data_IF_889938928400
#
_entry.id   IF_889938928400
#
_cell.length_a   1.000
_cell.length_b   1.000
_cell.length_c   1.000
_cell.angle_alpha   90.00
_cell.angle_beta   90.00
_cell.angle_gamma   90.00
#
_symmetry.space_group_name_H-M   'P 1'
#
loop_
_entity.id
_entity.type
_entity.pdbx_description
1 polymer ?
#
# COMPACT_ATOMS: atom_id res chain seq x y z
N UNK A 1 -1.61 43.97 -25.29
CA UNK A 1 -1.80 42.86 -24.57
C UNK A 1 -1.33 43.20 -23.30
N UNK A 2 -1.64 42.19 -21.98
CA UNK A 2 -1.05 42.23 -20.87
C UNK A 2 -0.72 40.67 -20.37
N UNK A 3 0.30 40.69 -20.03
CA UNK A 3 0.81 39.66 -18.99
C UNK A 3 1.23 39.50 -17.95
N UNK A 4 0.67 38.93 -17.32
CA UNK A 4 0.58 39.25 -15.96
C UNK A 4 1.76 37.50 -15.36
N UNK A 5 2.33 38.02 -14.74
CA UNK A 5 3.23 36.70 -14.42
C UNK A 5 3.47 36.32 -12.29
N UNK A 6 3.17 35.13 -11.94
CA UNK A 6 3.28 35.25 -10.53
C UNK A 6 3.81 34.03 -10.55
N UNK A 7 5.13 33.82 -9.28
CA UNK A 7 5.95 33.08 -8.67
C UNK A 7 5.38 32.48 -7.10
N UNK A 8 5.12 31.13 -6.79
CA UNK A 8 5.26 30.75 -5.35
C UNK A 8 5.99 29.60 -5.55
N UNK A 9 7.02 29.88 -4.27
CA UNK A 9 7.70 28.45 -3.79
C UNK A 9 9.39 29.36 -3.18
N UNK A 10 9.92 28.14 -2.67
CA UNK A 10 11.31 28.43 -2.02
C UNK A 10 12.58 29.42 -2.64
N UNK A 11 12.89 30.25 -1.89
CA UNK A 11 14.02 31.09 -3.17
C UNK A 11 15.64 29.82 -2.68
N UNK A 12 15.46 29.35 -1.81
CA UNK A 12 16.59 28.52 -1.25
C UNK A 12 17.29 26.84 -2.34
N UNK A 13 15.90 27.02 -3.13
CA UNK A 13 15.77 25.86 -3.85
C UNK A 13 15.29 24.55 -3.21
N UNK A 14 13.94 24.40 -4.19
CA UNK A 14 12.60 23.92 -3.10
C UNK A 14 11.48 23.25 -4.06
N UNK A 15 10.19 22.67 -3.87
CA UNK A 15 9.54 22.98 -4.84
C UNK A 15 8.87 24.53 -5.22
N UNK A 16 8.54 24.23 -6.56
CA UNK A 16 7.72 26.30 -7.48
C UNK A 16 7.13 25.53 -8.01
N UNK A 17 6.23 27.16 -7.83
CA UNK A 17 4.91 26.99 -8.76
C UNK A 17 4.79 27.90 -9.05
N UNK A 18 4.38 28.19 -10.69
CA UNK A 18 3.83 29.59 -11.20
C UNK A 18 3.03 29.82 -11.87
N UNK A 19 2.02 30.97 -12.54
CA UNK A 19 1.15 31.16 -12.82
C UNK A 19 1.41 32.00 -13.57
N UNK A 20 0.53 32.35 -14.72
CA UNK A 20 0.88 33.10 -16.25
C UNK A 20 -1.28 33.88 -16.15
N UNK A 21 -1.45 34.54 -16.25
CA UNK A 21 -2.77 35.30 -16.83
C UNK A 21 -2.41 36.01 -18.19
N UNK A 22 -2.86 35.59 -19.09
CA UNK A 22 -2.70 36.76 -20.51
C UNK A 22 -4.65 37.57 -20.72
N UNK A 23 -4.36 38.43 -20.75
CA UNK A 23 -5.27 39.32 -21.23
C UNK A 23 -5.55 40.25 -22.54
N UNK A 24 -6.26 40.28 -22.87
CA UNK A 24 -6.61 41.23 -24.08
C UNK A 24 -8.45 41.27 -23.86
N UNK A 25 -8.34 42.67 -23.57
CA UNK A 25 -10.16 43.07 -23.73
C UNK A 25 -10.18 42.37 -22.43
N UNK A 26 -11.74 41.73 -22.98
CA UNK A 26 -12.60 40.77 -22.11
C UNK A 26 -12.14 39.15 -22.08
N UNK A 27 -10.94 39.28 -23.00
CA UNK A 27 -10.52 37.39 -23.16
C UNK A 27 -9.10 37.37 -22.12
N UNK A 28 -9.75 36.64 -21.31
CA UNK A 28 -8.84 35.71 -20.58
C UNK A 28 -7.87 34.26 -20.79
N UNK A 29 -6.71 33.96 -20.33
CA UNK A 29 -5.75 32.61 -20.78
C UNK A 29 -5.53 32.50 -19.58
N UNK A 30 -5.09 31.69 -19.06
CA UNK A 30 -4.54 31.21 -17.65
C UNK A 30 -3.50 29.89 -18.25
N UNK A 31 -2.47 29.82 -17.77
CA UNK A 31 -1.46 28.61 -17.47
C UNK A 31 -0.69 29.02 -16.15
N UNK A 32 -0.46 27.58 -16.21
CA UNK A 32 0.59 27.31 -14.73
C UNK A 32 1.30 25.71 -14.87
N UNK A 33 2.48 25.74 -14.16
CA UNK A 33 3.01 24.87 -14.25
C UNK A 33 4.00 24.65 -13.03
N UNK A 34 4.60 23.59 -12.66
CA UNK A 34 5.68 23.21 -11.58
C UNK A 34 6.93 22.79 -11.91
N UNK A 35 7.44 22.59 -11.06
CA UNK A 35 8.76 21.80 -11.06
C UNK A 35 8.84 21.26 -9.12
N UNK A 36 9.57 20.42 -9.17
CA UNK A 36 10.10 19.56 -7.57
C UNK A 36 10.86 20.11 -7.06
N UNK A 37 11.84 20.66 -8.07
CA UNK A 37 13.47 21.32 -7.59
C UNK A 37 14.11 22.27 -8.54
N UNK A 38 13.54 23.58 -8.00
CA UNK A 38 13.83 24.90 -8.65
C UNK A 38 13.69 26.24 -7.51
N UNK A 39 14.09 26.90 -8.62
CA UNK A 39 14.00 28.31 -7.45
C UNK A 39 13.12 29.36 -7.84
N UNK A 40 12.83 30.36 -6.92
CA UNK A 40 11.89 31.56 -7.30
C UNK A 40 12.13 32.11 -8.70
N UNK A 41 13.40 32.84 -8.86
CA UNK A 41 13.78 33.07 -10.36
C UNK A 41 13.78 32.43 -11.01
N UNK A 42 13.85 31.18 -11.09
CA UNK A 42 13.60 30.04 -12.48
C UNK A 42 11.98 30.03 -12.90
N UNK A 43 11.24 29.78 -11.66
CA UNK A 43 9.83 29.73 -11.56
C UNK A 43 9.47 31.17 -12.83
N UNK A 44 10.01 32.27 -12.04
CA UNK A 44 9.69 33.93 -12.54
C UNK A 44 9.96 33.99 -14.60
N UNK A 45 11.09 33.01 -15.07
CA UNK A 45 11.71 33.19 -16.15
C UNK A 45 10.74 32.10 -16.56
N UNK A 46 10.69 30.79 -16.24
CA UNK A 46 9.53 29.90 -16.96
C UNK A 46 8.01 30.30 -17.06
N UNK A 47 7.46 31.29 -16.49
CA UNK A 47 6.30 31.97 -16.26
C UNK A 47 6.17 33.19 -17.53
N UNK A 48 7.30 33.60 -17.63
CA UNK A 48 7.65 34.81 -18.63
C UNK A 48 7.67 33.92 -20.03
N UNK A 49 8.57 33.25 -20.01
CA UNK A 49 8.55 32.34 -21.06
C UNK A 49 7.45 31.35 -21.88
N UNK A 50 6.91 30.93 -21.29
CA UNK A 50 5.48 29.72 -21.22
C UNK A 50 4.59 30.72 -21.94
N UNK A 51 4.01 32.12 -20.94
CA UNK A 51 3.01 33.08 -21.01
C UNK A 51 3.39 33.84 -22.54
N UNK A 52 4.93 34.28 -22.98
CA UNK A 52 4.92 34.87 -24.40
C UNK A 52 4.60 33.68 -24.95
N UNK A 53 5.08 32.92 -25.18
CA UNK A 53 5.29 31.71 -26.43
C UNK A 53 4.03 31.21 -26.52
N UNK A 54 3.44 31.20 -25.38
CA UNK A 54 1.46 31.39 -25.48
C UNK A 54 0.87 32.13 -26.95
N UNK A 55 1.49 33.22 -27.72
CA UNK A 55 1.31 34.25 -28.24
C UNK A 55 0.99 33.44 -29.49
N UNK A 56 0.35 33.69 -30.37
CA UNK A 56 0.87 33.08 -31.86
C UNK A 56 1.18 34.02 -32.88
N UNK A 57 1.20 34.77 -32.36
CA UNK A 57 1.16 36.51 -33.22
C UNK A 57 2.16 37.08 -32.46
N UNK A 58 3.02 37.90 -33.57
CA UNK A 58 3.55 39.33 -33.54
C UNK A 58 2.54 40.46 -32.74
N UNK A 59 2.76 41.08 -31.32
CA UNK A 59 2.09 41.72 -30.63
C UNK A 59 3.11 42.51 -29.62
N UNK A 60 2.69 43.44 -29.67
CA UNK A 60 2.55 44.33 -28.26
C UNK A 60 2.23 44.31 -27.01
N UNK A 61 2.81 43.73 -26.25
CA UNK A 61 2.34 42.85 -24.72
C UNK A 61 3.35 43.42 -23.70
N UNK A 62 2.68 43.79 -22.53
CA UNK A 62 2.70 44.48 -21.46
C UNK A 62 3.20 43.87 -20.39
N UNK A 63 4.36 43.28 -19.54
CA UNK A 63 4.81 41.80 -18.80
C UNK A 63 5.11 42.85 -17.33
N UNK A 64 4.04 42.04 -16.54
CA UNK A 64 4.63 42.58 -15.14
C UNK A 64 4.86 40.95 -14.28
N UNK A 65 5.54 40.79 -13.51
CA UNK A 65 6.08 39.93 -12.76
C UNK A 65 6.24 39.21 -11.45
N UNK A 66 5.24 40.07 -10.69
CA UNK A 66 5.24 39.57 -9.60
C UNK A 66 6.41 39.86 -8.40
N UNK A 67 7.15 40.88 -8.67
CA UNK A 67 8.29 41.00 -7.87
C UNK A 67 9.36 40.25 -8.13
N UNK A 68 9.25 39.22 -9.02
CA UNK A 68 9.93 38.09 -9.42
C UNK A 68 11.43 38.54 -10.26
N UNK A 69 12.64 38.19 -9.84
CA UNK A 69 13.76 38.40 -10.53
C UNK A 69 14.16 37.78 -11.94
N UNK A 70 13.27 38.39 -13.39
CA UNK A 70 13.30 37.80 -14.19
C UNK A 70 14.37 38.79 -15.09
N UNK A 71 15.48 38.28 -15.95
CA UNK A 71 16.42 38.84 -17.19
C UNK A 71 14.79 39.34 -17.85
N UNK A 72 16.07 40.87 -18.45
CA UNK A 72 14.84 41.46 -19.36
C UNK A 72 15.97 41.80 -20.72
N UNK A 73 16.71 40.88 -21.65
CA UNK A 73 17.31 40.96 -22.66
C UNK A 73 16.76 42.02 -23.83
N UNK A 74 17.57 42.93 -24.01
CA UNK A 74 17.70 43.49 -25.70
C UNK A 74 17.60 42.06 -26.62
N UNK A 75 16.90 43.03 -27.73
CA UNK A 75 16.98 41.75 -29.06
C UNK A 75 18.16 41.60 -29.32
N UNK A 76 19.16 40.43 -30.01
CA UNK A 76 20.44 40.44 -30.16
C UNK A 76 21.58 40.13 -29.11
N UNK A 77 20.85 40.25 -27.57
CA UNK A 77 21.88 39.74 -26.82
C UNK A 77 22.13 38.59 -26.57
N UNK A 78 23.70 38.60 -26.38
CA UNK A 78 24.12 37.33 -26.06
C UNK A 78 23.71 36.64 -24.64
N UNK A 79 23.78 35.24 -24.42
CA UNK A 79 23.62 34.30 -23.38
C UNK A 79 24.64 34.98 -21.98
N UNK A 80 23.75 34.96 -20.92
CA UNK A 80 25.08 35.46 -20.05
C UNK A 80 25.69 34.15 -19.45
N UNK A 81 27.02 34.22 -19.04
CA UNK A 81 27.30 32.47 -18.43
C UNK A 81 26.96 32.25 -17.04
N UNK A 82 25.96 32.94 -16.39
CA UNK A 82 25.35 33.41 -15.36
C UNK A 82 23.95 33.75 -14.99
N UNK A 83 23.28 33.08 -16.52
CA UNK A 83 22.26 32.69 -15.68
C UNK A 83 21.37 31.65 -15.19
N UNK A 84 20.18 31.75 -14.68
CA UNK A 84 19.50 31.06 -14.05
C UNK A 84 19.93 29.25 -14.66
N UNK A 85 18.92 29.60 -16.36
CA UNK A 85 18.67 28.71 -17.22
C UNK A 85 19.31 29.34 -18.55
N UNK A 86 20.19 28.66 -19.13
CA UNK A 86 20.63 29.04 -20.61
C UNK A 86 19.70 29.24 -21.64
N UNK A 87 18.77 27.30 -21.36
CA UNK A 87 17.59 27.43 -22.23
C UNK A 87 16.78 28.16 -22.54
N UNK A 88 15.95 28.51 -21.37
CA UNK A 88 15.11 29.32 -21.31
C UNK A 88 15.30 30.92 -21.70
N UNK A 89 16.31 30.99 -20.97
CA UNK A 89 16.56 32.51 -21.84
C UNK A 89 16.83 32.63 -22.83
N UNK A 90 17.68 31.51 -24.12
CA UNK A 90 17.03 31.48 -25.03
C UNK A 90 16.14 31.77 -26.03
N UNK A 91 14.96 31.27 -25.14
CA UNK A 91 13.53 30.85 -25.66
C UNK A 91 13.02 33.06 -25.23
N UNK A 92 13.47 33.05 -24.10
CA UNK A 92 12.91 34.31 -24.02
C UNK A 92 13.89 35.39 -25.17
N UNK A 93 14.61 35.19 -25.44
CA UNK A 93 15.46 36.04 -26.63
C UNK A 93 14.63 35.98 -27.93
N UNK A 94 13.95 34.49 -28.42
CA UNK A 94 13.61 34.62 -29.31
C UNK A 94 11.84 35.47 -29.12
N UNK A 95 11.78 35.54 -28.30
CA UNK A 95 10.25 35.66 -27.77
C UNK A 95 10.24 37.53 -27.70
N UNK A 96 11.55 38.04 -27.38
CA UNK A 96 12.06 39.55 -27.65
C UNK A 96 12.27 40.12 -28.67
N UNK A 97 12.75 38.86 -29.91
CA UNK A 97 12.65 39.43 -31.10
C UNK A 97 11.21 39.53 -32.20
N UNK A 98 10.63 38.42 -31.60
CA UNK A 98 9.30 38.50 -32.09
C UNK A 98 8.30 39.60 -31.56
N UNK A 99 7.98 39.95 -30.53
CA UNK A 99 7.06 40.66 -30.02
C UNK A 99 7.80 41.80 -29.03
N UNK A 100 6.69 43.21 -29.29
CA UNK A 100 6.89 44.17 -28.89
C UNK A 100 6.58 44.30 -27.22
N UNK A 101 7.66 44.08 -26.51
CA UNK A 101 7.72 43.69 -25.08
C UNK A 101 8.02 45.31 -23.97
N UNK A 102 7.05 45.46 -23.62
CA UNK A 102 6.96 46.37 -22.69
C UNK A 102 7.39 45.75 -21.23
N UNK A 103 8.11 45.95 -20.41
CA UNK A 103 7.83 45.58 -18.92
C UNK A 103 7.75 46.47 -17.57
N UNK A 104 6.79 46.24 -17.05
CA UNK A 104 6.30 46.97 -15.79
C UNK A 104 6.65 46.33 -14.28
N UNK A 105 7.10 47.51 -13.97
CA UNK A 105 7.77 46.88 -12.27
C UNK A 105 6.46 46.96 -11.36
N UNK A 106 5.46 48.02 -11.47
CA UNK A 106 4.45 47.56 -10.70
C UNK A 106 3.22 47.33 -11.53
N UNK A 107 2.13 46.90 -10.38
CA UNK A 107 1.39 45.73 -10.62
C UNK A 107 -0.04 47.13 -11.66
N UNK A 108 0.30 48.54 -10.83
CA UNK A 108 -0.86 49.52 -11.17
C UNK A 108 -0.43 50.05 -12.96
N UNK A 109 0.83 49.91 -13.07
CA UNK A 109 1.16 50.09 -14.75
C UNK A 109 0.75 49.47 -15.71
N UNK A 110 0.28 48.28 -15.26
CA UNK A 110 -0.32 47.40 -15.94
C UNK A 110 -1.56 47.04 -16.35
N UNK A 111 -2.51 47.51 -15.19
CA UNK A 111 -3.92 47.69 -14.72
C UNK A 111 -4.34 49.09 -15.49
N UNK A 112 -3.67 50.37 -15.53
CA UNK A 112 -4.41 51.75 -15.77
C UNK A 112 -4.99 52.43 -14.47
N UNK A 113 -5.21 53.65 -13.90
CA UNK A 113 -5.99 54.12 -13.12
C UNK A 113 -7.47 53.47 -13.25
N UNK A 114 -7.94 52.79 -13.90
CA UNK A 114 -9.85 52.10 -14.19
C UNK A 114 -9.83 51.16 -13.53
N UNK A 115 -8.40 50.45 -13.31
CA UNK A 115 -8.79 48.80 -12.33
C UNK A 115 -8.26 49.21 -10.84
N UNK A 116 -8.21 51.02 -10.39
CA UNK A 116 -7.40 51.24 -9.23
C UNK A 116 -8.69 51.92 -8.38
N UNK A 117 -10.06 51.51 -8.42
CA UNK A 117 -11.07 51.75 -6.86
C UNK A 117 -10.17 51.70 -6.12
N UNK A 118 -9.28 52.54 -5.52
CA UNK A 118 -8.88 52.46 -4.23
C UNK A 118 -9.06 51.22 -3.56
N UNK A 119 -8.01 50.27 -3.06
CA UNK A 119 -8.12 49.45 -2.31
C UNK A 119 -6.91 48.66 -1.78
N UNK A 120 -5.72 49.95 -2.11
CA UNK A 120 -4.56 49.52 -1.80
C UNK A 120 -4.11 50.14 0.19
N UNK A 121 -4.59 51.30 0.33
CA UNK A 121 -4.05 52.05 1.57
C UNK A 121 -4.63 52.57 2.57
N UNK A 122 -6.21 52.04 2.89
CA UNK A 122 -6.79 52.97 3.49
C UNK A 122 -7.95 51.74 4.49
N UNK A 123 -8.58 50.76 3.77
CA UNK A 123 -9.52 50.36 4.68
C UNK A 123 -9.63 48.37 4.37
N UNK A 124 -9.56 47.87 4.94
CA UNK A 124 -8.99 46.14 4.96
C UNK A 124 -10.11 45.42 4.61
N UNK A 125 -10.66 45.48 2.91
CA UNK A 125 -11.52 44.74 2.21
C UNK A 125 -10.47 44.42 1.37
N UNK A 126 -10.49 42.54 1.67
CA UNK A 126 -9.90 41.66 1.01
C UNK A 126 -10.19 42.02 -0.39
N UNK A 127 -9.33 42.24 -1.21
CA UNK A 127 -9.27 42.35 -2.80
C UNK A 127 -10.45 40.88 -2.93
N UNK A 128 -11.60 41.33 -4.40
CA UNK A 128 -12.23 40.16 -4.84
C UNK A 128 -11.42 38.96 -4.89
N UNK A 129 -12.34 38.32 -5.16
CA UNK A 129 -11.59 36.63 -5.56
C UNK A 129 -11.25 36.86 -7.20
N UNK A 130 -12.09 37.08 -7.79
CA UNK A 130 -12.07 37.58 -9.25
C UNK A 130 -10.55 38.55 -10.05
N UNK A 131 -9.55 39.42 -8.92
CA UNK A 131 -8.72 40.51 -9.03
C UNK A 131 -7.77 39.54 -9.90
N UNK A 132 -6.97 40.18 -11.07
CA UNK A 132 -6.24 39.75 -11.32
C UNK A 132 -4.67 39.24 -10.77
N UNK A 133 -4.00 39.65 -10.28
CA UNK A 133 -3.32 39.60 -9.40
C UNK A 133 -3.22 38.54 -8.31
N UNK A 134 -4.96 38.10 -7.84
CA UNK A 134 -5.10 37.15 -6.40
C UNK A 134 -5.30 35.64 -7.73
N UNK A 135 -5.87 36.17 -8.79
CA UNK A 135 -5.60 35.35 -9.45
C UNK A 135 -4.29 34.60 -10.15
N UNK A 136 -3.34 35.40 -10.64
CA UNK A 136 -2.31 34.92 -10.77
C UNK A 136 -1.40 33.87 -9.75
N UNK A 137 -1.74 34.84 -8.44
CA UNK A 137 -1.05 34.26 -7.36
C UNK A 137 -1.56 32.85 -6.82
N UNK A 138 -3.15 32.52 -6.78
CA UNK A 138 -3.84 31.18 -6.87
C UNK A 138 -3.45 29.98 -7.81
N UNK A 139 -2.92 30.50 -8.99
CA UNK A 139 -2.44 29.85 -10.44
C UNK A 139 -0.99 28.82 -10.02
N UNK A 140 0.08 30.10 -9.16
CA UNK A 140 1.18 29.70 -8.73
C UNK A 140 0.80 28.91 -7.52
N UNK A 141 -0.01 29.07 -6.79
CA UNK A 141 -0.15 28.35 -5.23
C UNK A 141 -0.78 26.82 -5.72
N UNK A 142 -1.81 26.89 -6.10
CA UNK A 142 -1.97 25.23 -7.05
C UNK A 142 -1.41 24.58 -7.71
N UNK A 143 -0.06 25.16 -8.20
CA UNK A 143 1.13 24.47 -9.34
C UNK A 143 1.67 23.89 -7.94
N UNK A 144 2.11 25.00 -7.00
CA UNK A 144 3.08 24.59 -6.23
C UNK A 144 3.08 23.24 -5.26
N UNK A 145 1.05 23.04 -4.93
CA UNK A 145 0.53 22.67 -4.01
C UNK A 145 0.92 21.22 -5.06
N UNK A 146 0.63 20.86 -6.25
CA UNK A 146 0.69 19.64 -6.70
C UNK A 146 2.38 19.29 -6.57
N UNK A 147 3.68 20.00 -7.11
CA UNK A 147 4.70 19.97 -6.74
C UNK A 147 5.01 19.33 -5.81
N UNK A 148 4.81 19.63 -4.60
CA UNK A 148 4.74 19.28 -3.10
C UNK A 148 3.90 17.83 -3.01
N UNK A 149 2.92 17.45 -3.27
CA UNK A 149 1.99 16.25 -3.43
C UNK A 149 2.89 15.35 -4.49
N UNK A 150 3.79 15.87 -5.27
CA UNK A 150 4.67 14.64 -6.55
C UNK A 150 5.64 14.37 -5.32
N UNK A 151 6.17 15.43 -4.33
CA UNK A 151 7.31 14.94 -3.65
C UNK A 151 7.35 14.27 -2.83
N UNK A 152 5.88 14.94 -1.67
CA UNK A 152 5.42 13.29 -0.67
C UNK A 152 5.17 12.13 -1.77
N UNK A 153 4.54 12.09 -2.64
CA UNK A 153 4.25 10.40 -3.42
C UNK A 153 6.09 10.20 -2.89
N UNK A 154 6.71 10.60 -3.84
CA UNK A 154 8.18 10.32 -4.14
C UNK A 154 8.96 9.95 -2.57
N UNK A 155 8.76 10.69 -1.90
CA UNK A 155 9.16 10.51 -0.21
C UNK A 155 8.58 9.39 -0.15
N UNK A 156 7.19 9.05 -0.21
CA UNK A 156 6.48 7.67 0.00
C UNK A 156 6.74 6.32 -0.67
N UNK A 157 7.89 6.80 -1.88
CA UNK A 157 7.94 5.41 -2.30
C UNK A 157 9.97 5.41 -1.69
N UNK A 158 10.25 6.33 -1.60
CA UNK A 158 11.75 5.82 -0.98
C UNK A 158 11.59 5.77 0.38
N UNK A 159 10.58 5.67 0.90
CA UNK A 159 10.71 5.89 3.07
C UNK A 159 11.17 4.40 3.64
N UNK A 160 10.49 3.10 2.74
CA UNK A 160 10.51 1.77 3.06
C UNK A 160 10.02 1.81 4.62
N UNK A 161 9.03 2.88 5.10
CA UNK A 161 9.10 2.51 6.32
C UNK A 161 7.29 2.57 6.45
N UNK A 162 6.54 1.97 5.75
CA UNK A 162 4.67 1.98 6.08
C UNK A 162 4.36 0.61 7.36
N UNK A 163 3.44 1.37 8.14
CA UNK A 163 3.43 0.31 9.23
C UNK A 163 2.42 -0.77 8.41
N UNK A 164 2.52 -1.80 8.66
CA UNK A 164 1.41 -3.41 8.36
C UNK A 164 0.50 -2.80 7.78
N UNK A 165 -0.11 -2.40 8.80
CA UNK A 165 -1.70 -1.56 9.07
C UNK A 165 -2.10 -1.16 7.48
N UNK A 166 -1.17 0.16 7.73
CA UNK A 166 -1.04 0.90 6.68
C UNK A 166 -1.41 0.09 4.93
N UNK A 167 -0.09 -0.82 5.06
CA UNK A 167 -0.17 -1.63 3.91
C UNK A 167 -1.07 -2.45 3.58
N UNK A 168 -1.93 -3.39 4.77
CA UNK A 168 -2.93 -3.93 4.93
C UNK A 168 -4.09 -3.28 3.96
N UNK A 169 -4.25 -2.23 4.46
CA UNK A 169 -5.38 -1.19 3.71
C UNK A 169 -5.19 -0.55 2.53
N UNK A 170 -4.01 -0.81 1.70
CA UNK A 170 -3.68 -0.46 0.87
C UNK A 170 -4.25 -1.72 -0.26
N UNK A 171 -3.16 -2.93 0.01
CA UNK A 171 -3.59 -3.69 -0.35
C UNK A 171 -5.74 -4.43 -0.41
N UNK A 172 -6.28 -4.14 0.36
CA UNK A 172 -7.57 -4.50 0.75
C UNK A 172 -8.40 -3.63 -0.14
N UNK A 173 -7.96 -1.87 -0.64
CA UNK A 173 -8.14 -1.04 -1.66
C UNK A 173 -8.62 -1.67 -3.01
N UNK A 174 -6.56 -2.69 -2.82
CA UNK A 174 -6.68 -2.96 -4.51
C UNK A 174 -6.98 -4.40 -4.74
N UNK A 175 -7.71 -5.24 -3.97
CA UNK A 175 -8.52 -6.38 -4.01
C UNK A 175 -9.70 -6.09 -4.19
N UNK A 176 -10.44 -4.92 -3.59
CA UNK A 176 -11.80 -4.12 -3.34
C UNK A 176 -11.62 -3.74 -4.77
N UNK A 177 -11.32 -3.61 -5.75
CA UNK A 177 -11.13 -2.88 -7.24
C UNK A 177 -11.74 -4.08 -8.19
N UNK A 178 -11.16 -5.53 -8.20
CA UNK A 178 -11.25 -6.66 -8.35
C UNK A 178 -11.84 -7.74 -7.90
N UNK A 179 -12.18 -7.97 -7.31
CA UNK A 179 -13.43 -8.92 -6.24
C UNK A 179 -14.75 -8.96 -5.95
N UNK A 180 -15.36 -9.55 -6.12
CA UNK A 180 -17.16 -9.92 -5.57
C UNK A 180 -17.08 -9.42 -4.42
N UNK A 181 -17.97 -9.13 -3.93
CA UNK A 181 -18.35 -9.24 -2.72
C UNK A 181 -18.38 -10.13 -1.44
N UNK A 182 -18.36 -11.29 -2.22
CA UNK A 182 -18.19 -12.36 -1.23
C UNK A 182 -16.83 -12.90 -1.22
N UNK A 183 -15.70 -13.14 -1.94
CA UNK A 183 -14.27 -13.14 -2.18
C UNK A 183 -13.84 -12.02 -1.29
N UNK A 184 -14.31 -10.63 -1.48
CA UNK A 184 -13.64 -9.55 -0.93
C UNK A 184 -13.80 -9.70 1.02
N UNK A 185 -14.82 -10.42 1.55
CA UNK A 185 -15.19 -10.61 2.82
C UNK A 185 -14.21 -12.01 3.10
N UNK A 186 -14.04 -12.54 2.60
CA UNK A 186 -13.02 -13.91 3.12
C UNK A 186 -11.40 -13.23 3.05
N UNK A 187 -11.32 -12.53 1.84
CA UNK A 187 -9.91 -11.64 2.34
C UNK A 187 -9.97 -10.52 3.62
N UNK A 188 -10.82 -10.19 3.96
CA UNK A 188 -10.81 -9.40 5.14
C UNK A 188 -10.48 -10.20 6.25
N UNK A 189 -11.23 -11.49 6.35
CA UNK A 189 -11.25 -11.99 7.36
C UNK A 189 -9.99 -13.20 7.49
N UNK A 190 -9.07 -13.30 7.06
CA UNK A 190 -7.93 -13.59 6.44
C UNK A 190 -6.93 -12.30 7.30
N UNK A 191 -6.86 -11.41 7.10
CA UNK A 191 -6.50 -9.88 7.22
C UNK A 191 -6.83 -9.63 8.68
N UNK A 192 -7.60 -10.16 9.26
CA UNK A 192 -8.27 -9.34 10.51
C UNK A 192 -8.12 -10.38 11.54
N UNK A 193 -7.62 -11.84 11.03
CA UNK A 193 -7.07 -12.91 11.48
C UNK A 193 -5.42 -12.67 12.01
N UNK A 194 -4.44 -12.08 10.66
CA UNK A 194 -3.72 -11.72 11.02
C UNK A 194 -3.22 -10.13 11.84
N UNK A 195 -3.72 -9.59 11.60
CA UNK A 195 -3.87 -8.30 12.70
C UNK A 195 -4.26 -8.67 14.16
N UNK A 196 -5.20 -10.12 14.51
CA UNK A 196 -5.55 -10.17 15.71
C UNK A 196 -4.47 -10.98 16.45
N UNK A 197 -4.01 -11.90 15.54
CA UNK A 197 -2.39 -12.54 16.01
C UNK A 197 -1.44 -11.64 16.44
N UNK A 198 -1.26 -10.73 15.48
CA UNK A 198 0.01 -9.94 15.91
C UNK A 198 -0.41 -8.89 17.27
N UNK A 199 -1.74 -8.82 17.34
CA UNK A 199 -2.56 -7.78 18.25
C UNK A 199 -2.14 -8.74 20.08
N UNK A 200 -2.49 -10.31 19.80
CA UNK A 200 -2.24 -11.06 21.05
C UNK A 200 -1.31 -11.17 21.28
N UNK A 201 -0.43 -11.55 20.22
CA UNK A 201 1.11 -12.48 20.44
C UNK A 201 2.76 -11.62 20.47
N UNK A 202 2.04 -10.16 19.76
CA UNK A 202 3.21 -9.24 19.74
C UNK A 202 3.27 -7.94 21.35
N UNK A 203 4.05 -7.75 21.82
CA UNK A 203 3.92 -6.37 22.78
C UNK A 203 3.94 -5.39 21.82
N UNK A 204 3.99 -5.24 20.76
CA UNK A 204 4.12 -3.68 19.96
C UNK A 204 2.65 -3.57 19.67
N UNK A 205 2.00 -2.40 19.60
CA UNK A 205 0.65 -2.13 19.09
C UNK A 205 0.69 -2.08 17.27
N UNK A 206 0.15 -2.93 16.84
CA UNK A 206 -0.47 -3.08 15.46
C UNK A 206 0.43 -1.83 14.13
N UNK A 207 -0.16 -1.19 14.98
CA UNK A 207 0.46 0.17 14.44
C UNK A 207 1.57 0.41 13.93
N UNK A 208 2.44 0.09 15.22
CA UNK A 208 3.75 0.05 15.18
C UNK A 208 4.71 -0.74 14.48
N UNK A 209 4.09 -2.00 14.12
CA UNK A 209 4.73 -3.39 13.09
C UNK A 209 4.95 -2.33 11.69
N UNK A 210 6.20 -2.87 11.24
CA UNK A 210 6.48 -2.46 10.00
C UNK A 210 5.81 -3.25 8.90
N UNK A 211 5.62 -3.23 7.77
CA UNK A 211 5.12 -3.71 6.67
C UNK A 211 6.76 -5.19 6.42
N UNK A 212 8.04 -4.61 6.32
CA UNK A 212 9.19 -5.08 6.29
C UNK A 212 9.22 -6.20 6.77
N UNK A 213 8.01 -6.64 8.54
CA UNK A 213 8.62 -7.05 9.46
C UNK A 213 7.67 -8.26 9.64
N UNK A 214 6.87 -7.99 9.06
CA UNK A 214 5.60 -9.27 8.52
C UNK A 214 6.07 -10.62 8.84
N UNK A 215 7.55 -11.01 8.19
CA UNK A 215 8.04 -12.66 8.62
C UNK A 215 8.09 -12.77 10.17
N UNK A 216 8.73 -12.02 10.93
CA UNK A 216 8.30 -12.06 12.28
C UNK A 216 7.16 -12.50 12.81
N UNK A 217 5.46 -12.47 12.21
CA UNK A 217 4.40 -12.51 12.77
C UNK A 217 3.91 -13.66 12.31
N UNK A 218 4.25 -14.66 11.01
CA UNK A 218 3.83 -15.75 9.92
C UNK A 218 3.74 -16.64 11.19
N UNK A 219 4.37 -17.19 11.86
CA UNK A 219 4.53 -18.37 12.97
C UNK A 219 3.36 -17.97 13.73
N UNK A 220 3.05 -16.83 14.61
CA UNK A 220 1.51 -17.22 15.56
C UNK A 220 0.66 -16.73 14.47
N UNK A 221 0.52 -16.44 13.64
CA UNK A 221 -0.28 -16.15 12.39
C UNK A 221 -0.82 -17.47 12.33
N UNK A 222 -0.02 -18.95 11.79
CA UNK A 222 0.12 -20.15 11.40
C UNK A 222 -0.93 -20.93 12.20
N UNK A 223 -0.59 -20.47 13.54
CA UNK A 223 -1.07 -21.27 14.84
C UNK A 223 -2.57 -20.41 14.81
N UNK A 224 -3.03 -19.82 14.76
CA UNK A 224 -3.90 -18.84 14.83
C UNK A 224 -4.74 -19.59 13.89
N UNK A 225 -4.58 -19.78 12.54
CA UNK A 225 -5.41 -20.00 11.62
C UNK A 225 -5.33 -21.36 11.71
N UNK A 226 -5.13 -22.29 11.91
CA UNK A 226 -5.09 -23.59 12.38
C UNK A 226 -5.92 -24.04 13.87
N UNK A 227 -5.66 -23.34 14.55
CA UNK A 227 -6.94 -23.45 16.26
C UNK A 227 -7.54 -22.41 15.98
N UNK A 228 -8.17 -21.96 14.80
CA UNK A 228 -9.65 -20.76 14.86
C UNK A 228 -10.43 -21.58 13.94
N UNK A 229 -11.38 -22.61 14.46
CA UNK A 229 -12.28 -22.95 14.71
C UNK A 229 -12.62 -23.83 13.76
N UNK A 230 -11.94 -24.66 13.25
CA UNK A 230 -11.64 -26.08 12.25
C UNK A 230 -11.65 -25.49 10.58
N UNK A 231 -10.96 -24.69 10.17
CA UNK A 231 -10.34 -23.57 8.97
C UNK A 231 -10.81 -25.31 8.01
N UNK A 232 -11.63 -25.05 7.38
CA UNK A 232 -11.70 -26.36 6.27
C UNK A 232 -11.23 -26.08 4.84
N UNK A 233 -10.40 -27.01 4.04
CA UNK A 233 -9.67 -26.70 3.28
C UNK A 233 -9.74 -25.42 2.41
N UNK A 234 -11.23 -25.50 1.88
CA UNK A 234 -11.04 -23.86 1.04
C UNK A 234 -10.88 -22.62 1.55
N UNK A 235 -10.90 -22.50 3.13
CA UNK A 235 -10.47 -21.74 3.60
C UNK A 235 -9.61 -21.72 4.08
N UNK A 236 -8.45 -22.46 4.61
CA UNK A 236 -6.90 -22.51 4.52
C UNK A 236 -6.26 -22.52 2.78
N UNK A 237 -7.06 -22.77 1.51
CA UNK A 237 -6.60 -22.64 0.60
C UNK A 237 -6.78 -20.74 0.08
N UNK A 238 -7.88 -20.23 0.54
CA UNK A 238 -8.49 -18.76 0.46
C UNK A 238 -7.15 -17.89 1.34
N UNK A 239 -6.73 -18.56 2.38
CA UNK A 239 -5.73 -18.09 3.42
C UNK A 239 -4.51 -17.98 2.83
N UNK A 240 -3.95 -19.45 2.36
CA UNK A 240 -2.60 -19.18 1.51
C UNK A 240 -2.64 -18.09 0.17
N UNK A 241 -3.77 -18.70 -0.61
CA UNK A 241 -4.10 -17.08 -1.79
C UNK A 241 -4.10 -15.86 -1.01
N UNK A 242 -4.81 -15.27 -0.39
CA UNK A 242 -4.72 -13.92 0.48
C UNK A 242 -3.13 -13.42 1.02
N UNK A 243 -2.50 -14.75 1.53
CA UNK A 243 -1.58 -14.27 1.81
C UNK A 243 -0.25 -14.08 0.65
N UNK A 244 -0.42 -14.64 0.02
CA UNK A 244 0.77 -14.77 -1.24
C UNK A 244 0.55 -13.35 -1.76
N UNK A 245 -1.03 -13.13 -2.10
CA UNK A 245 -1.01 -11.84 -2.73
C UNK A 245 -0.65 -10.26 -1.87
N UNK A 246 -0.48 -10.54 -0.94
CA UNK A 246 -0.16 -9.38 -0.01
C UNK A 246 1.16 -9.29 -0.17
N UNK A 247 2.08 -10.63 0.36
CA UNK A 247 3.21 -10.08 0.08
C UNK A 247 3.16 -9.83 -1.61
N UNK A 248 3.31 -10.41 -2.22
CA UNK A 248 3.24 -9.86 -3.64
C UNK A 248 3.52 -8.11 -3.90
N UNK A 249 1.63 -7.76 -3.29
CA UNK A 249 1.68 -6.47 -2.92
C UNK A 249 2.70 -5.87 -2.03
N UNK A 250 3.28 -6.33 -1.08
CA UNK A 250 4.43 -5.61 -0.27
C UNK A 250 5.87 -5.51 -1.09
N UNK A 251 5.94 -6.34 -1.92
CA UNK A 251 7.22 -6.62 -3.27
C UNK A 251 6.72 -5.09 -4.49
N UNK A 252 6.08 -5.11 -4.66
CA UNK A 252 5.44 -4.52 -5.87
C UNK A 252 5.65 -2.56 -5.11
N UNK A 253 5.46 -2.45 -3.80
CA UNK A 253 5.53 -1.51 -2.92
C UNK A 253 6.60 -1.05 -2.19
N UNK A 254 7.72 -1.94 -2.46
CA UNK A 254 8.69 -1.99 -2.18
C UNK A 254 9.37 -1.94 -0.26
N UNK A 255 8.18 -2.38 -0.17
CA UNK A 255 8.44 -2.86 1.94
C UNK A 255 9.34 -4.25 1.70
N UNK A 256 9.18 -4.68 1.02
CA UNK A 256 10.27 -6.19 1.37
C UNK A 256 11.05 -6.42 -0.34
N UNK A 257 11.86 -6.96 -0.64
CA UNK A 257 12.91 -7.25 -1.74
C UNK A 257 11.91 -8.49 -2.46
N UNK A 258 12.94 -8.80 -3.27
CA UNK A 258 11.99 -9.82 -4.29
C UNK A 258 12.18 -11.18 -3.44
N UNK A 259 13.65 -11.31 -3.27
CA UNK A 259 14.09 -12.97 -2.56
C UNK A 259 13.34 -12.48 -1.06
N UNK A 260 13.22 -12.29 -0.25
CA UNK A 260 12.64 -12.14 0.75
C UNK A 260 10.76 -12.70 0.44
N UNK A 261 9.99 -11.54 -0.25
CA UNK A 261 8.99 -11.44 -1.14
C UNK A 261 8.46 -13.51 -1.33
N UNK A 262 9.69 -14.04 -2.55
CA UNK A 262 9.80 -15.15 -2.77
C UNK A 262 9.35 -16.73 -1.69
N UNK A 263 10.80 -15.78 -1.13
CA UNK A 263 11.18 -17.57 0.55
C UNK A 263 9.63 -17.20 1.29
N UNK A 264 9.37 -15.99 1.71
CA UNK A 264 8.16 -15.94 2.32
C UNK A 264 6.49 -17.05 1.77
N UNK A 265 6.64 -16.96 0.41
CA UNK A 265 5.57 -17.10 -0.46
C UNK A 265 5.82 -18.57 -0.29
N UNK A 266 7.07 -19.02 -0.95
CA UNK A 266 6.91 -20.25 -0.48
C UNK A 266 6.45 -21.13 0.66
N UNK A 267 6.79 -20.69 2.19
CA UNK A 267 6.69 -20.91 3.18
C UNK A 267 5.59 -20.73 3.50
N UNK A 268 4.38 -19.88 3.32
CA UNK A 268 3.22 -20.32 2.88
C UNK A 268 2.60 -21.03 2.22
N UNK A 269 2.89 -21.57 1.09
CA UNK A 269 2.30 -22.30 0.47
C UNK A 269 2.71 -23.47 0.83
N UNK A 270 4.22 -24.38 1.65
CA UNK A 270 4.20 -25.03 1.79
C UNK A 270 3.24 -25.34 3.40
N UNK A 271 3.84 -24.43 4.38
CA UNK A 271 2.50 -25.23 5.54
C UNK A 271 1.01 -25.09 4.90
N UNK A 272 0.62 -24.07 4.67
CA UNK A 272 -1.06 -23.89 4.15
C UNK A 272 -1.24 -24.84 3.32
N UNK A 273 -0.16 -25.95 2.09
CA UNK A 273 -0.35 -27.15 1.85
C UNK A 273 -0.78 -28.50 2.57
N UNK A 274 0.44 -28.20 3.63
CA UNK A 274 0.19 -29.05 4.84
C UNK A 274 -0.75 -29.28 5.73
N UNK A 275 -1.14 -28.44 6.21
CA UNK A 275 -2.20 -28.20 6.97
C UNK A 275 -3.64 -28.66 6.26
N UNK A 276 -3.87 -28.18 4.87
CA UNK A 276 -4.84 -28.76 3.85
C UNK A 276 -5.01 -30.63 3.91
N UNK A 277 -3.86 -30.71 3.41
CA UNK A 277 -3.46 -32.39 4.03
C UNK A 277 -4.12 -32.85 5.23
N UNK A 278 -3.15 -32.58 6.42
CA UNK A 278 -3.59 -32.79 7.85
C UNK A 278 -5.10 -32.38 7.83
N UNK A 279 -6.21 -31.60 7.29
CA UNK A 279 -7.48 -31.05 7.46
C UNK A 279 -8.01 -32.06 6.44
N UNK A 280 -7.73 -32.72 5.39
CA UNK A 280 -8.12 -33.87 4.67
C UNK A 280 -8.04 -35.03 5.09
N UNK A 281 -7.16 -35.29 5.95
CA UNK A 281 -6.81 -36.89 6.60
C UNK A 281 -7.63 -36.58 8.38
N UNK A 282 -8.04 -35.72 8.71
CA UNK A 282 -8.48 -35.49 9.92
C UNK A 282 -9.77 -35.54 9.63
N UNK A 283 -10.74 -35.24 8.18
CA UNK A 283 -12.09 -35.15 7.77
C UNK A 283 -12.58 -36.74 7.73
N UNK A 284 -11.11 -37.14 7.09
CA UNK A 284 -11.21 -38.84 6.26
C UNK A 284 -11.38 -39.68 7.94
N UNK A 285 -10.74 -39.60 9.06
CA UNK A 285 -10.61 -40.35 10.24
C UNK A 285 -11.70 -39.73 10.94
N UNK A 286 -12.26 -39.06 10.88
CA UNK A 286 -13.65 -39.00 11.34
C UNK A 286 -14.86 -39.68 11.20
N UNK A 287 -15.33 -39.78 9.83
CA UNK A 287 -15.87 -40.71 9.49
C UNK A 287 -15.19 -42.23 9.57
N UNK A 288 -14.41 -42.52 10.59
CA UNK A 288 -13.73 -44.14 10.92
C UNK A 288 -14.44 -44.17 12.10
N UNK A 289 -14.74 -43.49 12.92
CA UNK A 289 -14.80 -43.55 13.97
C UNK A 289 -15.69 -44.61 14.37
N UNK A 290 -16.06 -45.20 15.39
CA UNK A 290 -16.61 -46.35 15.47
C UNK A 290 -17.49 -45.91 16.63
N UNK A 291 -18.81 -45.49 16.03
CA UNK A 291 -19.93 -45.28 17.02
C UNK A 291 -20.95 -46.29 17.69
N UNK A 292 -20.57 -47.89 17.41
CA UNK A 292 -21.60 -48.60 18.35
C UNK A 292 -21.09 -49.28 19.24
N UNK A 293 -20.11 -48.24 20.23
CA UNK A 293 -19.21 -48.86 21.13
C UNK A 293 -20.61 -48.94 22.38
N UNK A 294 -20.34 -49.42 23.24
CA UNK A 294 -21.06 -49.48 24.46
C UNK A 294 -20.92 -48.34 25.31
N UNK A 295 -21.81 -47.86 25.93
CA UNK A 295 -21.38 -46.52 26.84
C UNK A 295 -20.65 -46.55 27.67
N UNK A 296 -19.19 -46.42 27.23
CA UNK A 296 -17.65 -46.60 28.24
C UNK A 296 -17.77 -45.49 28.97
N UNK A 297 -17.84 -45.72 30.45
CA UNK A 297 -17.24 -44.53 31.14
C UNK A 297 -15.80 -44.40 31.02
N UNK A 298 -14.89 -43.77 30.30
CA UNK A 298 -13.37 -43.11 29.61
C UNK A 298 -12.25 -43.60 31.02
N UNK A 299 -13.11 -42.71 32.40
CA UNK A 299 -12.05 -42.27 33.25
C UNK A 299 -12.16 -43.57 34.13
N UNK A 300 -13.47 -45.01 33.84
CA UNK A 300 -12.79 -46.13 34.44
C UNK A 300 -12.07 -46.86 33.85
N UNK A 301 -11.46 -46.75 32.87
CA UNK A 301 -10.33 -47.23 32.00
C UNK A 301 -8.97 -47.52 32.72
N UNK A 302 -8.13 -48.15 32.28
CA UNK A 302 -6.65 -48.10 32.73
C UNK A 302 -6.24 -46.83 31.98
N UNK A 303 -5.57 -45.97 32.58
CA UNK A 303 -4.90 -45.16 31.47
C UNK A 303 -4.05 -45.39 30.25
N UNK A 304 -3.59 -46.39 30.25
CA UNK A 304 -2.70 -47.60 29.40
C UNK A 304 -3.46 -47.70 28.00
N UNK A 305 -4.93 -48.01 28.08
CA UNK A 305 -6.22 -48.00 27.40
C UNK A 305 -6.99 -47.42 27.11
N UNK A 306 -6.72 -45.99 27.14
CA UNK A 306 -7.14 -44.37 26.63
C UNK A 306 -6.69 -43.71 26.28
N UNK A 307 -6.86 -42.85 25.49
CA UNK A 307 -6.53 -41.62 24.69
C UNK A 307 -8.05 -40.81 25.17
N UNK A 308 -7.91 -39.75 26.09
CA UNK A 308 -8.62 -39.24 25.95
C UNK A 308 -8.79 -37.23 25.89
N UNK A 309 -9.57 -37.31 24.54
CA UNK A 309 -9.28 -35.85 24.15
C UNK A 309 -7.93 -34.50 24.26
N UNK A 310 -6.55 -36.39 23.45
CA UNK A 310 -5.34 -35.93 23.58
C UNK A 310 -4.43 -35.84 22.40
N UNK A 311 -3.53 -34.92 21.89
CA UNK A 311 -2.43 -35.28 21.05
C UNK A 311 -1.51 -36.41 20.79
N UNK A 312 -1.77 -37.18 19.54
CA UNK A 312 -1.04 -38.57 19.34
C UNK A 312 -0.02 -38.40 18.26
N UNK A 313 0.80 -38.53 18.56
CA UNK A 313 1.60 -38.14 17.01
C UNK A 313 1.21 -39.84 15.87
N UNK A 314 1.23 -38.98 14.86
CA UNK A 314 1.34 -40.70 13.76
C UNK A 314 2.91 -41.12 13.95
N UNK A 315 3.09 -42.57 14.58
CA UNK A 315 4.44 -42.68 14.51
C UNK A 315 4.62 -43.35 13.54
N UNK A 316 3.52 -44.56 12.16
CA UNK A 316 3.76 -45.24 11.37
C UNK A 316 2.70 -45.89 11.23
N UNK A 317 2.56 -45.28 9.43
CA UNK A 317 1.06 -45.80 8.64
C UNK A 317 1.77 -47.06 7.67
N UNK A 318 0.50 -47.98 7.48
CA UNK A 318 1.16 -49.24 6.78
C UNK A 318 -0.19 -48.86 6.21
N UNK A 319 -0.63 -50.18 5.32
CA UNK A 319 -1.90 -50.11 3.91
C UNK A 319 -2.98 -50.25 4.55
N UNK A 320 -2.83 -50.78 5.85
CA UNK A 320 -4.30 -50.73 6.69
C UNK A 320 -4.60 -50.81 8.12
N UNK A 321 -3.39 -49.98 8.59
CA UNK A 321 -3.79 -49.35 10.29
C UNK A 321 -2.48 -48.03 10.28
N UNK A 322 -2.68 -47.26 11.12
CA UNK A 322 -1.96 -46.42 11.72
C UNK A 322 -1.30 -46.69 13.35
N UNK A 323 -0.85 -46.64 13.44
CA UNK A 323 0.04 -46.77 15.11
C UNK A 323 0.39 -45.61 15.34
N UNK A 324 -0.30 -44.58 16.70
CA UNK A 324 -0.01 -43.51 17.06
C UNK A 324 1.04 -42.95 18.26
N UNK A 325 1.43 -42.56 19.07
CA UNK A 325 2.44 -42.22 19.81
C UNK A 325 1.68 -41.06 21.12
N UNK A 326 1.48 -41.56 22.01
CA UNK A 326 1.27 -40.32 23.14
C UNK A 326 2.54 -39.21 23.53
N UNK A 327 2.13 -38.19 23.96
CA UNK A 327 3.03 -37.24 24.80
C UNK A 327 4.02 -37.53 25.54
N UNK A 328 3.48 -38.60 26.30
CA UNK A 328 4.38 -39.70 27.39
C UNK A 328 5.17 -41.02 26.57
N UNK A 329 4.92 -40.81 25.59
CA UNK A 329 5.73 -42.20 24.93
C UNK A 329 5.02 -43.45 24.46
N UNK A 330 3.62 -43.33 24.92
CA UNK A 330 3.04 -44.65 24.95
C UNK A 330 2.72 -45.13 23.61
N UNK A 331 2.19 -46.42 23.42
CA UNK A 331 2.31 -47.14 21.55
C UNK A 331 0.51 -46.82 21.88
N UNK A 332 0.08 -46.64 20.61
CA UNK A 332 -1.78 -46.81 20.83
C UNK A 332 -1.83 -47.12 19.23
N UNK A 333 -2.28 -48.18 19.27
CA UNK A 333 -2.66 -48.81 17.65
C UNK A 333 -2.08 -50.50 17.82
N UNK A 334 -1.40 -51.23 16.70
CA UNK A 334 -2.44 -50.72 15.38
C UNK A 334 -3.89 -50.43 15.51
N UNK A 335 -3.92 -49.04 15.07
CA UNK A 335 -5.78 -49.00 14.34
C UNK A 335 -5.56 -49.52 13.33
N UNK A 336 -6.77 -49.86 12.87
CA UNK A 336 -6.86 -50.48 11.80
C UNK A 336 -7.87 -49.67 10.80
N UNK A 337 -7.68 -49.26 9.65
CA UNK A 337 -8.90 -48.30 9.17
C UNK A 337 -8.89 -48.44 7.74
N UNK A 338 -9.49 -47.64 6.80
CA UNK A 338 -9.16 -48.09 5.59
C UNK A 338 -7.98 -47.42 4.48
N UNK A 339 -7.68 -48.27 3.72
CA UNK A 339 -6.08 -48.31 2.49
C UNK A 339 -6.20 -46.58 2.25
N UNK A 340 -7.37 -45.74 1.86
CA UNK A 340 -7.18 -44.67 1.27
C UNK A 340 -6.91 -43.64 2.65
N UNK A 341 -7.90 -44.19 3.57
CA UNK A 341 -7.19 -42.86 5.13
C UNK A 341 -5.86 -43.51 5.45
N UNK A 342 -5.33 -44.51 5.06
CA UNK A 342 -3.74 -44.84 5.15
C UNK A 342 -2.99 -43.91 4.84
N UNK A 343 -3.21 -44.14 3.06
CA UNK A 343 -2.57 -43.41 2.07
C UNK A 343 -2.08 -42.08 2.05
N UNK A 344 -3.40 -41.39 3.45
CA UNK A 344 -3.44 -40.04 3.25
C UNK A 344 -2.37 -39.20 4.74
N UNK A 345 -2.05 -40.29 5.72
CA UNK A 345 -1.28 -40.08 6.70
C UNK A 345 0.27 -39.49 6.66
N UNK A 346 0.85 -39.12 6.81
CA UNK A 346 2.60 -39.21 7.12
C UNK A 346 2.55 -38.77 8.38
N UNK A 347 3.78 -39.26 9.07
CA UNK A 347 4.28 -39.73 10.17
C UNK A 347 5.20 -38.44 10.74
N UNK A 348 4.92 -38.04 11.87
CA UNK A 348 4.79 -36.58 12.59
C UNK A 348 3.46 -35.98 13.22
N UNK A 349 2.70 -36.23 12.24
CA UNK A 349 1.55 -35.43 12.47
C UNK A 349 0.94 -35.47 13.45
N UNK A 350 0.35 -34.23 14.44
CA UNK A 350 -0.02 -34.43 15.98
C UNK A 350 -2.02 -34.33 15.74
N UNK A 351 -2.43 -35.48 16.51
CA UNK A 351 -3.90 -35.54 16.05
C UNK A 351 -4.50 -35.12 16.80
N UNK A 352 -5.09 -34.65 17.40
CA UNK A 352 -6.20 -34.41 18.94
C UNK A 352 -7.19 -35.29 18.65
N UNK A 353 -7.60 -36.42 19.33
CA UNK A 353 -8.30 -37.63 19.35
C UNK A 353 -8.88 -38.66 20.45
N UNK A 354 -9.86 -39.16 20.69
CA UNK A 354 -10.38 -39.90 21.75
C UNK A 354 -10.02 -41.16 21.56
N UNK A 355 -9.41 -41.95 21.81
CA UNK A 355 -9.08 -43.96 21.11
C UNK A 355 -9.72 -44.71 22.83
N UNK A 356 -9.65 -45.20 22.25
CA UNK A 356 -9.81 -46.57 23.64
C UNK A 356 -9.40 -48.09 23.33
N UNK A 357 -9.43 -49.03 23.97
CA UNK A 357 -8.97 -50.82 23.73
C UNK A 357 -10.11 -50.95 24.46
N UNK A 358 -10.71 -51.57 23.39
CA UNK A 358 -12.23 -52.24 23.46
C UNK A 358 -11.60 -53.78 23.01
N UNK A 359 -12.18 -54.67 23.76
CA UNK A 359 -12.07 -56.34 23.24
C UNK A 359 -10.26 -56.77 22.78
N UNK A 360 -9.08 -55.80 23.42
CA UNK A 360 -7.86 -55.88 23.24
C UNK A 360 -7.36 -55.26 21.90
N UNK A 361 -8.33 -54.45 20.98
CA UNK A 361 -7.94 -53.70 20.17
C UNK A 361 -8.40 -52.14 20.26
N UNK A 362 -7.61 -51.51 19.65
CA UNK A 362 -7.61 -49.93 19.93
C UNK A 362 -8.59 -49.35 18.67
N UNK A 363 -9.59 -48.78 18.83
CA UNK A 363 -10.79 -48.50 17.95
C UNK A 363 -11.13 -46.86 18.79
N UNK A 364 -11.26 -45.41 17.07
CA UNK A 364 -10.75 -44.05 17.64
C UNK A 364 -12.70 -44.63 18.18
N UNK A 365 -12.61 -43.03 19.04
CA UNK A 365 -13.99 -42.80 19.61
C UNK A 365 -14.37 -41.21 19.27
N UNK A 366 -13.41 -40.59 19.13
CA UNK A 366 -13.69 -39.10 18.82
C UNK A 366 -12.44 -38.59 17.92
N UNK A 367 -12.17 -37.88 16.76
CA UNK A 367 -11.22 -37.13 16.31
C UNK A 367 -11.86 -35.26 16.11
N UNK A 368 -10.83 -34.97 16.82
CA UNK A 368 -11.33 -33.53 17.07
C UNK A 368 -10.18 -32.41 16.21
N UNK A 369 -9.15 -32.67 16.24
CA UNK A 369 -8.02 -31.78 15.11
C UNK A 369 -6.74 -32.18 14.80
N UNK A 370 -5.72 -31.73 14.18
CA UNK A 370 -4.80 -32.04 13.61
C UNK A 370 -3.88 -30.91 13.65
N UNK A 371 -2.38 -31.26 13.59
CA UNK A 371 -1.32 -30.25 13.25
C UNK A 371 -0.27 -31.07 12.90
N UNK A 372 0.46 -30.58 11.96
CA UNK A 372 2.00 -30.68 11.52
C UNK A 372 3.11 -31.25 12.26
#
# INVERSE_FOLDING_TARGET
MRLMAGVMGESAGGAGGWGVLLRYGEHARELSGFEVKTTAELMGLTAVVEGLEALTRPVRVMVWCGGAEVPRPAPGAPVPSDVPDAELYRRLLAMVETHQIEWVDEFNELVGDEEDDEYFLDDFEEPDADHPYERVADLAYEALVKAEAQIRERRRRRSGKTSLNTALKRFLVDERAHLPRREFQEVESVLDTLLWSIGWYSEKKVSAVRAADIADHLPNFYYVVVHKNFADPEELETTGRVMRGLLGHLRDSGQIDAETATSLADDVAERIGGYIAVRRFVNALRVCVEDDLPDLDLFSLAPEDRVVEDYVTIAEATASSITFRSTDGHTIGPVALPSDVCAMAESGWEILLTAVRFEGRWVLRQVVNGDL
#
